data_IF_352266275259
#
_entry.id   IF_352266275259
#
_cell.length_a   1.000
_cell.length_b   1.000
_cell.length_c   1.000
_cell.angle_alpha   90.00
_cell.angle_beta   90.00
_cell.angle_gamma   90.00
#
_symmetry.space_group_name_H-M   'P 1'
#
loop_
_entity.id
_entity.type
_entity.pdbx_description
1 polymer ?
#
# COMPACT_ATOMS: atom_id res chain seq x y z
N UNK A 1 -87.21 -30.54 -30.46
CA UNK A 1 -87.21 -29.48 -29.22
C UNK A 1 -85.76 -29.19 -28.97
N UNK A 2 -85.15 -28.62 -28.88
CA UNK A 2 -84.00 -28.18 -29.06
C UNK A 2 -83.40 -27.37 -27.52
N UNK A 3 -83.23 -27.67 -26.38
CA UNK A 3 -82.62 -27.65 -25.00
C UNK A 3 -81.21 -27.15 -25.38
N UNK A 4 -80.74 -25.86 -25.13
CA UNK A 4 -80.19 -24.91 -25.16
C UNK A 4 -79.09 -25.43 -24.11
N UNK A 5 -77.51 -25.21 -24.97
CA UNK A 5 -76.41 -26.14 -24.13
C UNK A 5 -75.96 -24.51 -23.73
N UNK A 6 -76.04 -23.59 -22.65
CA UNK A 6 -76.11 -22.58 -21.95
C UNK A 6 -74.42 -23.04 -21.45
N UNK A 7 -73.64 -21.80 -21.60
CA UNK A 7 -72.53 -21.00 -20.78
C UNK A 7 -72.37 -21.95 -19.46
N UNK A 8 -71.27 -23.03 -19.59
CA UNK A 8 -70.80 -23.29 -18.49
C UNK A 8 -69.39 -23.53 -18.57
N UNK A 9 -68.41 -22.78 -20.13
CA UNK A 9 -67.43 -22.94 -19.78
C UNK A 9 -66.70 -21.55 -19.16
N UNK A 10 -66.98 -20.50 -18.48
CA UNK A 10 -66.10 -19.33 -17.87
C UNK A 10 -65.83 -19.82 -16.40
N UNK A 11 -66.42 -20.87 -15.54
CA UNK A 11 -65.56 -21.25 -14.56
C UNK A 11 -64.21 -22.09 -14.74
N UNK A 12 -64.28 -22.77 -15.47
CA UNK A 12 -62.64 -23.84 -15.25
C UNK A 12 -61.96 -22.73 -15.96
N UNK A 13 -62.21 -21.55 -16.79
CA UNK A 13 -61.29 -21.02 -17.67
C UNK A 13 -60.66 -19.54 -16.69
N UNK A 14 -61.55 -19.10 -15.85
CA UNK A 14 -61.21 -18.61 -15.05
C UNK A 14 -60.65 -19.29 -13.75
N UNK A 15 -60.95 -20.29 -13.30
CA UNK A 15 -60.06 -21.14 -12.43
C UNK A 15 -58.75 -21.44 -12.87
N UNK A 16 -58.60 -21.86 -14.34
CA UNK A 16 -57.28 -22.25 -14.17
C UNK A 16 -56.29 -20.73 -14.73
N UNK A 17 -57.14 -19.75 -15.21
CA UNK A 17 -56.33 -18.51 -14.66
C UNK A 17 -55.83 -17.98 -13.79
N UNK A 18 -56.59 -18.30 -12.60
CA UNK A 18 -56.65 -17.84 -11.37
C UNK A 18 -55.23 -18.58 -11.10
N UNK A 19 -55.09 -20.07 -10.76
CA UNK A 19 -54.12 -21.17 -10.77
C UNK A 19 -52.89 -20.39 -11.28
N UNK A 20 -52.93 -20.06 -12.56
CA UNK A 20 -51.37 -19.89 -13.18
C UNK A 20 -51.14 -18.31 -12.69
N UNK A 21 -51.72 -17.51 -12.19
CA UNK A 21 -51.20 -15.99 -11.62
C UNK A 21 -51.14 -16.37 -10.28
N UNK A 22 -51.53 -17.53 -9.10
CA UNK A 22 -50.80 -17.80 -8.48
C UNK A 22 -49.73 -18.48 -8.45
N UNK A 23 -49.51 -19.01 -8.99
CA UNK A 23 -48.13 -19.64 -9.53
C UNK A 23 -46.87 -18.78 -9.73
N UNK A 24 -47.82 -17.93 -11.26
CA UNK A 24 -46.82 -16.89 -11.15
C UNK A 24 -46.26 -16.43 -10.05
N UNK A 25 -47.43 -15.71 -9.56
CA UNK A 25 -46.80 -14.95 -7.76
C UNK A 25 -45.40 -15.58 -7.06
N UNK A 26 -45.89 -17.13 -6.58
CA UNK A 26 -44.91 -17.79 -6.01
C UNK A 26 -43.90 -17.95 -6.43
N UNK A 27 -43.61 -18.33 -7.93
CA UNK A 27 -42.28 -18.28 -8.67
C UNK A 27 -41.71 -16.60 -8.82
N UNK A 28 -42.48 -16.10 -8.65
CA UNK A 28 -41.45 -14.85 -8.20
C UNK A 28 -41.17 -14.22 -6.75
N UNK A 29 -41.93 -15.00 -6.04
CA UNK A 29 -41.37 -14.43 -4.06
C UNK A 29 -40.25 -15.49 -4.50
N UNK A 30 -39.90 -16.84 -4.89
CA UNK A 30 -39.01 -17.41 -4.45
C UNK A 30 -37.73 -16.73 -5.25
N UNK A 31 -37.95 -16.49 -6.61
CA UNK A 31 -36.99 -16.08 -7.14
C UNK A 31 -36.14 -14.55 -6.32
N UNK A 32 -36.80 -13.72 -5.76
CA UNK A 32 -36.49 -12.78 -5.24
C UNK A 32 -36.01 -13.02 -3.76
N UNK A 33 -36.64 -14.08 -3.19
CA UNK A 33 -36.12 -14.82 -2.15
C UNK A 33 -34.37 -14.52 -2.09
N UNK A 34 -34.25 -15.75 -3.22
CA UNK A 34 -32.99 -16.25 -3.69
C UNK A 34 -31.94 -15.00 -4.12
N UNK A 35 -32.29 -14.18 -4.62
CA UNK A 35 -31.24 -12.82 -5.08
C UNK A 35 -31.36 -12.03 -4.11
N UNK A 36 -31.99 -11.86 -2.54
CA UNK A 36 -32.25 -11.33 -1.80
C UNK A 36 -31.04 -12.09 -0.41
N UNK A 37 -30.79 -13.55 -0.80
CA UNK A 37 -29.92 -14.32 -0.32
C UNK A 37 -28.61 -14.15 -0.41
N UNK A 38 -28.40 -13.85 -1.90
CA UNK A 38 -27.40 -13.97 -2.75
C UNK A 38 -26.45 -12.26 -2.36
N UNK A 39 -27.28 -11.34 -2.52
CA UNK A 39 -26.92 -9.92 -2.18
C UNK A 39 -26.29 -10.03 -0.76
N UNK A 40 -27.02 -10.55 0.34
CA UNK A 40 -26.50 -11.11 1.74
C UNK A 40 -25.44 -11.62 1.65
N UNK A 41 -25.02 -12.62 1.17
CA UNK A 41 -23.89 -13.42 1.36
C UNK A 41 -22.74 -13.05 0.42
N UNK A 42 -23.07 -12.06 -0.45
CA UNK A 42 -22.03 -11.55 -1.31
C UNK A 42 -21.22 -10.03 0.02
N UNK A 43 -22.42 -9.22 0.28
CA UNK A 43 -21.96 -8.76 1.52
C UNK A 43 -21.59 -8.57 2.81
N UNK A 44 -21.62 -9.86 2.95
CA UNK A 44 -20.89 -10.57 4.64
C UNK A 44 -19.22 -11.06 4.01
N UNK A 45 -19.58 -11.42 2.64
CA UNK A 45 -17.99 -11.95 1.82
C UNK A 45 -17.14 -10.77 2.40
N UNK A 46 -17.73 -9.29 1.70
CA UNK A 46 -17.24 -8.41 1.36
C UNK A 46 -16.52 -7.72 2.74
N UNK A 47 -17.15 -7.38 3.56
CA UNK A 47 -17.06 -6.87 4.85
C UNK A 47 -16.19 -7.94 5.78
N UNK A 48 -16.34 -9.34 5.58
CA UNK A 48 -15.28 -9.75 6.17
C UNK A 48 -13.69 -9.61 5.58
N UNK A 49 -13.78 -9.54 4.12
CA UNK A 49 -12.68 -9.31 3.76
C UNK A 49 -11.81 -8.05 4.08
N UNK A 50 -12.50 -6.75 3.89
CA UNK A 50 -12.41 -5.54 4.56
C UNK A 50 -11.84 -5.42 6.15
N UNK A 51 -12.60 -6.17 7.10
CA UNK A 51 -12.12 -6.38 8.40
C UNK A 51 -10.69 -7.36 8.20
N UNK A 52 -10.45 -8.11 7.63
CA UNK A 52 -9.22 -8.98 8.07
C UNK A 52 -8.31 -8.31 7.34
N UNK A 53 -7.94 -7.96 6.45
CA UNK A 53 -7.39 -6.75 5.59
C UNK A 53 -7.22 -5.56 6.77
N UNK A 54 -7.75 -4.93 7.37
CA UNK A 54 -8.25 -3.80 8.27
C UNK A 54 -7.05 -4.47 9.39
N UNK A 55 -7.26 -5.92 10.10
CA UNK A 55 -6.75 -6.92 10.96
C UNK A 55 -5.24 -6.17 10.30
N UNK A 56 -4.90 -6.74 9.83
CA UNK A 56 -3.96 -7.18 8.72
C UNK A 56 -3.08 -6.31 8.66
N UNK A 57 -3.61 -5.15 7.92
CA UNK A 57 -2.27 -3.73 7.99
C UNK A 57 -2.81 -3.20 9.63
N UNK A 58 -2.99 -3.61 10.47
CA UNK A 58 -3.09 -2.88 12.28
C UNK A 58 -2.13 -3.43 12.61
N UNK A 59 -1.49 -5.15 12.34
CA UNK A 59 -0.77 -5.83 12.76
C UNK A 59 0.86 -5.37 12.08
N UNK A 60 0.40 -5.49 10.78
CA UNK A 60 2.33 -4.91 10.14
C UNK A 60 2.33 -3.66 10.79
N UNK A 61 1.73 -2.48 10.71
CA UNK A 61 1.88 -1.37 11.48
C UNK A 61 2.25 -1.19 12.68
N UNK A 62 1.87 -2.38 13.70
CA UNK A 62 2.37 -2.65 14.72
C UNK A 62 3.84 -2.82 15.25
N UNK A 63 4.06 -4.01 13.92
CA UNK A 63 5.79 -4.53 13.91
C UNK A 63 6.41 -3.31 13.54
N UNK A 64 6.23 -2.45 12.58
CA UNK A 64 6.80 -1.39 12.06
C UNK A 64 7.27 -0.57 13.12
N UNK A 65 6.33 -0.05 13.78
CA UNK A 65 6.42 1.07 14.88
C UNK A 65 7.63 0.32 15.89
N UNK A 66 7.78 -0.83 16.25
CA UNK A 66 8.47 -1.65 17.22
C UNK A 66 9.55 -1.43 16.80
N UNK A 67 9.98 -1.69 15.37
CA UNK A 67 11.17 -1.88 14.70
C UNK A 67 11.79 -0.30 14.47
N UNK A 68 11.08 0.34 13.62
CA UNK A 68 11.17 1.50 14.05
C UNK A 68 11.80 2.50 14.50
N UNK A 69 10.94 2.19 15.86
CA UNK A 69 11.71 2.75 17.74
C UNK A 69 13.20 2.48 17.51
N UNK A 70 13.22 1.22 17.50
CA UNK A 70 14.67 0.74 17.66
C UNK A 70 15.85 1.19 16.59
N UNK A 71 15.52 1.48 15.65
CA UNK A 71 15.78 2.29 14.92
C UNK A 71 16.24 3.92 14.44
N UNK A 72 15.28 4.41 15.51
CA UNK A 72 15.29 5.79 15.71
C UNK A 72 14.58 6.30 14.07
N UNK A 73 13.91 5.36 13.42
CA UNK A 73 13.36 6.22 12.11
C UNK A 73 11.82 6.50 12.41
N UNK A 74 11.59 7.66 11.88
CA UNK A 74 10.02 7.58 11.96
C UNK A 74 9.15 6.91 11.35
N UNK A 75 8.03 6.01 11.94
CA UNK A 75 7.77 5.34 11.44
C UNK A 75 6.45 5.74 10.50
N UNK A 76 6.10 6.96 10.30
CA UNK A 76 5.18 7.30 9.37
C UNK A 76 5.99 7.52 8.15
N UNK A 77 7.21 8.01 7.46
CA UNK A 77 8.24 7.65 6.92
C UNK A 77 8.09 6.10 6.36
N UNK A 78 8.26 5.75 7.12
CA UNK A 78 8.53 3.99 6.39
C UNK A 78 6.76 3.51 5.98
N UNK A 79 5.94 3.85 6.49
CA UNK A 79 4.61 3.29 6.79
C UNK A 79 4.12 3.99 4.74
N UNK A 80 4.60 5.67 4.45
CA UNK A 80 4.59 5.95 3.20
C UNK A 80 5.18 5.13 2.50
N UNK A 81 6.37 4.68 2.39
CA UNK A 81 6.92 4.17 1.47
C UNK A 81 6.74 2.51 1.29
N UNK A 82 6.24 1.92 2.33
CA UNK A 82 5.56 0.29 2.32
C UNK A 82 3.92 0.76 1.20
N UNK A 83 3.22 2.26 1.46
CA UNK A 83 1.76 2.41 0.78
C UNK A 83 2.33 2.53 -1.09
N UNK A 84 3.50 3.38 -1.00
CA UNK A 84 4.22 3.24 -2.44
C UNK A 84 4.70 1.58 -3.18
N UNK A 85 5.16 1.53 -1.89
CA UNK A 85 6.16 -0.30 -2.63
C UNK A 85 4.91 -1.04 -2.51
N UNK A 86 4.71 -1.64 -1.96
CA UNK A 86 3.42 -2.91 -1.79
C UNK A 86 2.09 -2.46 -1.73
N UNK A 87 1.55 -1.05 -1.20
CA UNK A 87 0.49 -0.73 -0.97
C UNK A 87 -0.14 -2.01 0.38
N UNK A 88 0.99 -2.13 1.37
CA UNK A 88 1.02 -3.01 2.76
C UNK A 88 0.51 -4.09 2.08
N UNK A 89 0.58 -5.02 1.05
CA UNK A 89 0.13 -6.31 0.23
C UNK A 89 1.79 -7.30 1.10
N UNK A 90 1.67 -8.03 1.61
CA UNK A 90 3.50 -8.74 2.02
C UNK A 90 3.59 -9.66 1.31
N UNK A 91 2.54 -10.18 0.06
CA UNK A 91 3.11 -11.00 -1.29
C UNK A 91 3.53 -10.42 -2.63
N UNK A 92 3.49 -8.88 -2.20
CA UNK A 92 3.44 -8.10 -3.73
C UNK A 92 4.99 -8.42 -4.39
N UNK A 93 5.46 -8.49 -5.44
CA UNK A 93 6.24 -8.96 -6.18
C UNK A 93 6.20 -8.01 -7.63
N UNK A 94 7.10 -7.08 -7.91
CA UNK A 94 7.44 -6.28 -8.77
C UNK A 94 7.97 -7.03 -10.17
N UNK A 95 7.98 -6.39 -11.37
CA UNK A 95 8.67 -6.95 -12.57
C UNK A 95 9.79 -7.25 -12.32
N UNK A 96 10.74 -6.63 -11.73
CA UNK A 96 11.79 -6.48 -11.43
C UNK A 96 12.76 -7.36 -10.42
N UNK A 97 11.49 -8.25 -9.95
CA UNK A 97 11.82 -8.61 -8.82
C UNK A 97 11.76 -8.93 -7.43
N UNK A 98 12.02 -7.27 -6.95
CA UNK A 98 11.50 -6.84 -5.72
C UNK A 98 10.32 -7.68 -4.62
N UNK A 99 10.33 -7.64 -3.58
CA UNK A 99 8.94 -8.63 -3.12
C UNK A 99 8.81 -7.68 -1.67
N UNK A 100 7.70 -8.21 -1.49
CA UNK A 100 6.92 -7.98 -0.36
C UNK A 100 6.91 -6.58 0.42
N UNK A 101 6.56 -6.34 1.50
CA UNK A 101 5.89 -4.92 1.93
C UNK A 101 6.95 -3.86 1.94
N UNK A 102 8.46 -3.90 1.96
CA UNK A 102 9.26 -2.68 1.48
C UNK A 102 10.29 -2.97 -0.04
N UNK A 103 9.47 -4.27 -0.75
CA UNK A 103 9.98 -4.24 -2.12
C UNK A 103 11.49 -4.53 -1.78
N UNK A 104 12.15 -5.48 -1.34
CA UNK A 104 13.32 -6.36 -0.95
C UNK A 104 13.80 -6.76 -2.66
N UNK A 105 14.52 -6.26 -2.99
CA UNK A 105 15.16 -7.32 -4.05
C UNK A 105 16.09 -8.50 -3.49
N UNK A 106 16.38 -9.65 -4.09
CA UNK A 106 17.08 -11.02 -3.23
C UNK A 106 18.66 -10.70 -2.52
N UNK A 107 18.96 -9.87 -3.72
CA UNK A 107 20.82 -9.78 -3.02
C UNK A 107 20.38 -9.21 -1.50
N UNK A 108 19.48 -8.19 -1.61
CA UNK A 108 19.45 -6.79 -0.49
C UNK A 108 18.61 -8.04 0.91
N UNK A 109 17.79 -8.78 0.39
CA UNK A 109 17.17 -9.48 1.47
C UNK A 109 18.55 -10.52 2.07
N UNK A 110 19.48 -11.43 1.20
CA UNK A 110 20.43 -12.42 1.56
C UNK A 110 21.40 -10.98 2.63
N UNK A 111 21.71 -9.76 2.14
CA UNK A 111 22.28 -8.81 2.85
C UNK A 111 21.76 -8.89 4.24
N UNK A 112 20.94 -8.96 4.77
CA UNK A 112 19.83 -8.92 5.57
C UNK A 112 19.33 -9.91 6.58
N UNK A 113 19.97 -11.43 6.34
CA UNK A 113 19.91 -12.21 6.51
C UNK A 113 17.83 -12.80 7.22
N UNK A 114 17.82 -12.13 5.80
CA UNK A 114 16.16 -12.71 5.56
C UNK A 114 16.40 -14.27 5.04
N UNK A 115 15.23 -15.17 5.59
CA UNK A 115 15.15 -16.26 5.40
C UNK A 115 13.64 -16.62 4.29
N UNK A 116 12.68 -15.82 5.29
CA UNK A 116 11.57 -15.72 4.56
C UNK A 116 11.06 -14.34 3.71
N UNK A 117 11.50 -13.88 2.71
CA UNK A 117 10.88 -12.02 2.09
C UNK A 117 9.55 -12.09 2.33
N UNK A 118 8.88 -12.84 2.25
CA UNK A 118 7.38 -12.77 2.50
C UNK A 118 6.74 -12.50 4.26
N UNK A 119 7.57 -12.73 4.97
CA UNK A 119 7.72 -12.83 6.55
C UNK A 119 7.40 -11.35 6.51
N UNK A 120 6.10 -10.65 7.43
CA UNK A 120 5.90 -9.64 7.42
C UNK A 120 7.27 -9.44 8.52
N UNK A 121 7.61 -9.76 9.85
CA UNK A 121 8.47 -9.25 10.28
C UNK A 121 10.03 -9.45 9.55
N UNK A 122 10.33 -9.98 9.26
CA UNK A 122 11.83 -10.32 8.41
C UNK A 122 11.86 -8.96 7.24
N UNK A 123 10.77 -9.08 6.86
CA UNK A 123 10.52 -7.96 5.19
C UNK A 123 10.85 -6.63 5.84
N UNK A 124 9.90 -6.55 6.60
CA UNK A 124 9.94 -4.94 7.79
C UNK A 124 11.44 -5.12 8.42
N UNK A 125 11.92 -5.96 8.62
CA UNK A 125 13.42 -5.59 9.49
C UNK A 125 14.01 -5.18 8.51
N UNK A 126 14.57 -6.00 7.89
CA UNK A 126 15.63 -5.75 6.72
C UNK A 126 15.49 -4.77 5.91
N UNK A 127 14.33 -3.82 5.50
CA UNK A 127 13.50 -3.28 4.55
C UNK A 127 13.94 -1.80 5.43
N UNK A 128 13.44 -1.98 6.68
CA UNK A 128 13.61 -0.67 7.89
C UNK A 128 15.62 -0.19 7.78
N UNK A 129 16.22 -1.52 8.05
CA UNK A 129 17.43 -1.59 8.66
C UNK A 129 18.51 -1.08 7.04
N UNK A 130 17.84 -1.53 5.63
CA UNK A 130 18.34 -1.16 4.61
C UNK A 130 18.12 0.61 4.37
N UNK A 131 16.65 0.69 4.48
CA UNK A 131 16.48 2.07 4.48
C UNK A 131 17.47 2.82 5.48
N UNK A 132 17.74 2.57 7.08
CA UNK A 132 18.50 3.59 7.92
C UNK A 132 19.78 3.32 7.25
N UNK A 133 20.47 2.48 6.98
CA UNK A 133 21.72 2.47 6.29
C UNK A 133 21.78 3.70 5.39
N UNK A 134 20.76 3.83 4.43
CA UNK A 134 20.89 4.62 3.20
C UNK A 134 20.62 6.26 3.95
N UNK A 135 19.67 6.06 4.64
CA UNK A 135 19.92 7.41 5.76
C UNK A 135 21.24 7.74 6.64
N UNK A 136 21.91 6.81 6.73
CA UNK A 136 23.24 7.31 7.36
C UNK A 136 23.69 7.99 6.33
N UNK A 137 24.16 6.66 5.23
CA UNK A 137 25.13 7.12 4.03
C UNK A 137 24.43 8.48 3.63
N UNK A 138 23.61 8.98 3.60
CA UNK A 138 23.16 10.18 2.81
C UNK A 138 22.99 11.71 3.84
N UNK A 139 24.03 11.31 5.23
CA UNK A 139 24.19 12.01 6.12
C UNK A 139 22.91 13.09 6.36
N UNK A 140 21.61 12.03 6.85
CA UNK A 140 19.90 11.38 7.51
C UNK A 140 19.67 12.58 6.70
N UNK A 141 19.73 12.89 4.96
CA UNK A 141 19.22 13.64 3.82
C UNK A 141 17.88 12.61 3.42
N UNK A 142 16.72 12.67 4.19
CA UNK A 142 15.58 11.33 3.61
C UNK A 142 15.74 11.64 2.40
N UNK A 143 15.91 12.63 1.34
CA UNK A 143 15.51 12.83 0.07
C UNK A 143 16.18 11.73 -0.55
N UNK A 144 17.78 12.24 -0.01
CA UNK A 144 18.92 10.95 -1.11
C UNK A 144 18.50 10.01 -0.39
N UNK A 145 18.14 9.57 0.54
CA UNK A 145 18.23 8.05 1.11
C UNK A 145 16.80 7.47 0.11
N UNK A 146 15.56 7.98 0.25
CA UNK A 146 14.67 7.54 -0.68
C UNK A 146 14.83 7.74 -2.14
N UNK A 147 15.67 8.40 -2.67
CA UNK A 147 16.16 8.05 -4.23
C UNK A 147 17.09 7.25 -4.15
N UNK A 148 17.80 6.91 -2.91
CA UNK A 148 19.13 5.58 -3.45
C UNK A 148 18.56 4.44 -2.57
N UNK A 149 17.12 4.45 -2.05
CA UNK A 149 16.44 3.25 -1.78
C UNK A 149 15.61 2.86 -2.72
N UNK A 150 15.19 4.04 -3.94
CA UNK A 150 14.72 3.29 -5.05
C UNK A 150 15.40 3.04 -6.44
N UNK A 151 16.82 4.17 -6.51
CA UNK A 151 17.85 3.88 -7.87
C UNK A 151 19.30 3.55 -7.45
N UNK A 152 19.32 3.21 -6.18
CA UNK A 152 20.68 2.60 -5.90
C UNK A 152 21.24 3.73 -5.43
N UNK A 153 22.11 3.61 -3.96
CA UNK A 153 22.87 4.48 -4.05
C UNK A 153 24.16 5.17 -4.88
N UNK A 154 25.17 4.23 -5.45
CA UNK A 154 25.58 4.37 -6.62
C UNK A 154 25.17 5.44 -7.57
N UNK A 155 24.27 5.46 -8.03
CA UNK A 155 23.36 6.09 -8.37
C UNK A 155 23.60 7.59 -8.35
N UNK A 156 22.79 8.37 -6.67
CA UNK A 156 22.93 9.01 -6.34
C UNK A 156 23.85 9.85 -5.91
N UNK A 157 24.95 9.02 -5.36
CA UNK A 157 26.45 9.39 -5.53
C UNK A 157 27.28 9.86 -6.83
N UNK A 158 26.79 8.95 -7.55
CA UNK A 158 27.12 9.35 -9.29
C UNK A 158 26.93 11.17 -9.78
N UNK A 159 25.46 11.29 -9.23
CA UNK A 159 24.64 12.32 -9.72
C UNK A 159 24.82 13.52 -8.80
N UNK A 160 25.90 13.34 -7.68
CA UNK A 160 25.69 13.70 -6.25
C UNK A 160 24.14 14.64 -6.06
N UNK A 161 23.40 14.43 -5.91
CA UNK A 161 21.93 14.58 -5.59
C UNK A 161 20.96 13.42 -6.30
N UNK A 162 19.56 13.39 -6.24
CA UNK A 162 18.53 12.66 -7.27
C UNK A 162 18.70 12.75 -8.52
N UNK A 163 18.64 11.56 -8.86
CA UNK A 163 19.50 11.50 -10.20
C UNK A 163 17.85 12.06 -11.41
N UNK A 164 18.09 12.24 -12.49
CA UNK A 164 17.42 13.10 -13.98
C UNK A 164 16.65 11.76 -13.77
N UNK A 165 16.07 10.85 -13.21
CA UNK A 165 15.19 9.49 -13.81
C UNK A 165 13.80 10.17 -12.92
N UNK A 166 13.04 9.93 -13.74
CA UNK A 166 11.25 10.26 -13.88
C UNK A 166 10.57 9.53 -12.60
N UNK A 167 10.82 8.19 -12.91
CA UNK A 167 10.73 6.99 -11.64
C UNK A 167 11.13 7.50 -10.61
N UNK A 168 12.55 8.05 -9.96
CA UNK A 168 13.26 8.53 -9.18
C UNK A 168 12.44 9.12 -8.59
N UNK A 169 12.25 10.65 -9.04
CA UNK A 169 12.12 11.68 -8.81
C UNK A 169 10.48 11.65 -8.15
N UNK A 170 9.55 11.03 -8.82
CA UNK A 170 8.20 10.87 -8.57
C UNK A 170 7.89 10.21 -7.08
N UNK A 171 9.15 8.61 -7.05
CA UNK A 171 9.01 8.35 -5.82
C UNK A 171 9.13 9.02 -4.42
N UNK A 172 9.94 9.74 -4.97
CA UNK A 172 10.64 10.52 -3.70
C UNK A 172 9.59 11.64 -3.32
N UNK A 173 8.86 12.57 -4.34
CA UNK A 173 7.60 13.26 -4.32
C UNK A 173 6.33 12.47 -3.58
N UNK A 174 5.78 11.50 -3.83
CA UNK A 174 4.88 10.63 -3.61
C UNK A 174 4.77 10.20 -2.37
N UNK A 175 6.09 10.10 -1.72
CA UNK A 175 6.39 9.47 -0.55
C UNK A 175 6.05 10.62 0.47
N UNK A 176 6.63 11.90 0.10
CA UNK A 176 6.64 13.14 1.08
C UNK A 176 5.51 13.54 0.95
N UNK A 177 4.55 13.69 -0.15
CA UNK A 177 3.00 14.04 -0.24
C UNK A 177 2.67 12.75 0.90
N UNK A 178 2.42 11.25 0.97
CA UNK A 178 2.08 10.92 1.70
C UNK A 178 2.39 11.06 3.19
N UNK A 179 3.93 11.19 3.56
CA UNK A 179 3.96 11.34 4.98
C UNK A 179 3.72 12.49 5.19
N UNK A 180 3.41 13.93 4.50
CA UNK A 180 3.24 14.72 5.51
C UNK A 180 1.51 14.50 5.27
N UNK A 181 0.60 14.05 4.47
CA UNK A 181 -0.79 13.80 4.62
C UNK A 181 -1.00 12.62 6.42
N UNK A 182 -0.02 11.96 6.05
CA UNK A 182 -0.29 11.21 7.64
C UNK A 182 0.44 12.49 8.57
N UNK A 183 0.62 13.61 8.62
CA UNK A 183 1.02 14.22 9.75
C UNK A 183 2.49 14.41 10.20
N UNK A 184 3.27 14.12 9.24
CA UNK A 184 4.89 14.13 9.43
C UNK A 184 5.15 15.63 9.13
N UNK A 185 5.97 16.29 9.75
CA UNK A 185 6.57 17.32 9.87
C UNK A 185 7.68 16.95 8.95
N UNK A 186 7.55 17.71 7.47
CA UNK A 186 8.33 18.12 6.33
C UNK A 186 9.44 19.04 6.73
N UNK A 187 8.58 20.11 7.57
CA UNK A 187 10.24 21.21 8.12
C UNK A 187 10.84 20.75 9.48
N UNK A 188 11.08 18.97 9.82
CA UNK A 188 11.95 18.52 10.92
C UNK A 188 12.78 17.39 9.81
N UNK A 189 12.17 17.23 8.91
CA UNK A 189 13.14 16.86 7.56
C UNK A 189 14.22 17.40 6.82
N UNK A 190 13.84 19.11 7.09
CA UNK A 190 14.55 20.09 6.83
C UNK A 190 15.74 20.75 7.38
N UNK A 191 15.62 20.40 8.75
CA UNK A 191 16.05 20.84 9.58
C UNK A 191 17.97 19.76 9.65
N UNK A 192 17.47 18.89 9.00
CA UNK A 192 18.47 17.55 9.06
C UNK A 192 19.13 17.96 8.12
N UNK A 193 18.23 19.22 6.96
CA UNK A 193 19.70 19.53 6.04
C UNK A 193 20.58 21.17 6.35
N UNK A 194 20.22 21.20 7.56
CA UNK A 194 21.48 22.49 8.20
C UNK A 194 22.70 21.53 8.66
N UNK A 195 23.49 22.16 7.74
CA UNK A 195 24.83 21.89 8.65
C UNK A 195 25.41 23.07 9.09
N UNK A 196 25.42 22.76 9.99
CA UNK A 196 26.17 24.15 11.04
C UNK A 196 28.07 23.70 10.87
N UNK A 197 28.52 24.78 9.79
CA UNK A 197 30.10 24.89 9.76
C UNK A 197 30.80 25.26 11.28
N UNK A 198 31.68 24.59 11.40
CA UNK A 198 32.53 24.92 12.96
C UNK A 198 32.54 26.27 13.49
N UNK A 199 31.65 27.43 12.84
CA UNK A 199 31.56 28.42 12.95
C UNK A 199 30.37 29.06 13.44
N UNK A 200 29.42 28.01 13.54
CA UNK A 200 28.10 27.80 13.89
C UNK A 200 27.27 28.42 13.02
N UNK A 201 27.61 28.91 11.52
CA UNK A 201 26.90 29.61 10.97
C UNK A 201 26.19 28.54 10.05
N UNK A 202 24.69 28.33 9.53
CA UNK A 202 23.66 27.91 9.12
C UNK A 202 23.82 27.97 7.64
N UNK A 203 24.32 27.06 6.66
CA UNK A 203 23.93 26.98 5.64
C UNK A 203 22.72 25.75 5.24
N UNK A 204 21.92 26.49 4.48
CA UNK A 204 21.31 25.41 3.57
C UNK A 204 21.77 25.36 1.86
N UNK A 205 22.53 24.29 2.04
CA UNK A 205 22.86 23.62 1.04
C UNK A 205 22.30 22.54 0.34
N UNK A 206 21.80 22.86 -0.95
CA UNK A 206 21.05 21.89 -1.95
C UNK A 206 22.45 20.89 -2.68
N UNK A 207 23.32 21.02 -1.84
CA UNK A 207 24.95 20.59 -2.85
C UNK A 207 25.70 20.20 -1.68
N UNK A 208 25.61 19.12 -1.29
CA UNK A 208 26.55 18.96 0.17
C UNK A 208 27.92 17.68 -0.65
N UNK A 209 26.94 16.67 -1.76
CA UNK A 209 28.19 15.77 -1.91
C UNK A 209 28.95 16.42 -3.33
N UNK A 210 29.25 17.82 -4.02
CA UNK A 210 29.41 18.15 -4.64
C UNK A 210 30.95 18.76 -4.16
N UNK A 211 30.98 18.74 -2.77
CA UNK A 211 32.25 19.47 -2.04
C UNK A 211 32.89 17.95 -1.64
N UNK A 212 31.74 16.85 -1.22
CA UNK A 212 33.19 16.09 -0.67
C UNK A 212 33.68 15.09 -1.18
N UNK A 213 33.53 14.65 -2.73
CA UNK A 213 33.74 13.55 -3.91
C UNK A 213 35.00 14.64 -4.26
N UNK A 214 35.52 16.14 -4.41
CA UNK A 214 36.35 16.66 -4.47
C UNK A 214 37.69 16.39 -3.54
N UNK A 215 37.50 15.90 -2.00
CA UNK A 215 38.13 15.97 -1.07
C UNK A 215 38.76 14.15 -1.18
N UNK A 216 37.89 13.69 -2.14
CA UNK A 216 39.03 12.20 -2.20
C UNK A 216 39.66 11.70 -3.54
N UNK A 217 39.96 12.94 -3.64
CA UNK A 217 41.09 12.90 -4.92
C UNK A 217 42.13 13.60 -5.21
#
# INVERSE_FOLDING_TARGET
MIMSKQKFIPFLLILYLFTVLLYGEVLIIKQDKKQKQNNISITNKNINYKNENTLQVSNIKNVLREICMKKNINHLLVESIIEVESNFNPTAVSHKGAKGLMQLMPETAAMYDVDNIYNVRENLRAGIEYFRYLFDKFNQNVRLALAAYNAGPYVVKKYGGIPPYRETQNYVKQILEIFSDKGGDLQQLRKDLMVYNNEGNISITNNIYKNEIRRKE
#
